data_IF_143202342857
#
_entry.id   IF_143202342857
#
_cell.length_a   1.000
_cell.length_b   1.000
_cell.length_c   1.000
_cell.angle_alpha   90.00
_cell.angle_beta   90.00
_cell.angle_gamma   90.00
#
_symmetry.space_group_name_H-M   'P 1'
#
loop_
_entity.id
_entity.type
_entity.pdbx_description
1 polymer ?
#
# COMPACT_ATOMS: atom_id res chain seq x y z
N UNK A 1 22.31 3.91 1.96
CA UNK A 1 22.41 5.18 1.50
C UNK A 1 21.48 5.36 0.08
N UNK A 2 21.37 5.49 -0.50
CA UNK A 2 20.80 5.27 -1.94
C UNK A 2 19.25 5.15 -1.71
N UNK A 3 18.48 3.54 -1.24
CA UNK A 3 17.43 4.13 -0.73
C UNK A 3 16.70 4.47 0.15
N UNK A 4 17.60 4.90 1.02
CA UNK A 4 16.88 5.46 1.99
C UNK A 4 16.32 6.87 1.40
N UNK A 5 17.50 7.54 0.35
CA UNK A 5 17.16 8.61 -0.23
C UNK A 5 15.95 8.77 -1.46
N UNK A 6 16.20 7.30 -1.88
CA UNK A 6 14.83 7.45 -2.61
C UNK A 6 13.59 7.21 -2.11
N UNK A 7 13.43 6.61 -0.70
CA UNK A 7 12.34 6.68 0.52
C UNK A 7 11.76 8.09 0.53
N UNK A 8 13.02 8.53 1.04
CA UNK A 8 12.95 10.17 1.52
C UNK A 8 12.37 10.96 0.59
N UNK A 9 12.48 10.74 -0.80
CA UNK A 9 12.34 11.58 -1.89
C UNK A 9 10.83 11.47 -2.10
N UNK A 10 10.45 10.09 -2.04
CA UNK A 10 9.39 9.56 -2.40
C UNK A 10 8.23 10.72 -0.96
N UNK A 11 8.26 10.13 -0.11
CA UNK A 11 7.53 10.44 1.24
C UNK A 11 7.70 12.04 1.05
N UNK A 12 8.62 13.26 0.09
CA UNK A 12 8.48 14.25 0.12
C UNK A 12 7.39 14.83 -0.99
N UNK A 13 7.24 13.57 -1.84
CA UNK A 13 5.97 13.61 -2.90
C UNK A 13 4.17 13.62 -1.91
N UNK A 14 4.68 13.00 -1.42
CA UNK A 14 3.49 12.37 -0.45
C UNK A 14 3.10 13.98 0.67
N UNK A 15 3.73 14.46 0.72
CA UNK A 15 3.67 15.86 1.39
C UNK A 15 3.50 16.86 0.67
N UNK A 16 3.42 17.00 -0.33
CA UNK A 16 3.06 17.98 -1.47
C UNK A 16 1.56 17.58 -1.99
N UNK A 17 1.27 16.29 -2.12
CA UNK A 17 -0.13 15.52 -2.63
C UNK A 17 -0.65 15.83 -1.45
N UNK A 18 -0.56 15.81 -0.20
CA UNK A 18 -1.62 15.79 0.70
C UNK A 18 -2.30 17.17 0.95
N UNK A 19 -1.20 17.94 0.40
CA UNK A 19 -1.98 19.56 0.23
C UNK A 19 -2.67 19.63 -0.66
N UNK A 20 -2.55 18.74 -2.32
CA UNK A 20 -3.11 19.17 -3.22
C UNK A 20 -4.18 18.44 -3.93
N UNK A 21 -5.24 18.04 -3.29
CA UNK A 21 -6.38 17.55 -3.27
C UNK A 21 -7.05 18.72 -4.01
N UNK A 22 -6.37 20.22 -3.57
CA UNK A 22 -7.29 20.89 -4.55
C UNK A 22 -6.46 21.08 -5.90
N UNK A 23 -5.89 20.73 -6.43
CA UNK A 23 -5.06 20.79 -7.82
C UNK A 23 -5.01 19.80 -8.56
N UNK A 24 -5.85 18.75 -8.35
CA UNK A 24 -5.31 17.76 -9.90
C UNK A 24 -4.29 17.21 -10.24
N UNK A 25 -2.98 17.19 -9.11
CA UNK A 25 -1.80 16.54 -9.51
C UNK A 25 -1.84 14.77 -9.27
N UNK A 26 -1.08 14.59 -10.87
CA UNK A 26 -1.29 12.95 -11.04
C UNK A 26 -0.13 11.66 -9.79
N UNK A 27 0.69 13.14 -9.52
CA UNK A 27 1.42 12.13 -8.64
C UNK A 27 0.79 11.96 -6.97
N UNK A 28 0.01 12.38 -6.35
CA UNK A 28 -0.60 12.04 -5.09
C UNK A 28 -0.68 10.69 -4.87
N UNK A 29 -1.24 9.57 -6.28
CA UNK A 29 -1.62 8.32 -5.69
C UNK A 29 -0.36 6.85 -6.05
N UNK A 30 0.88 7.74 -6.52
CA UNK A 30 2.04 6.82 -7.01
C UNK A 30 2.87 6.39 -5.47
N UNK A 31 2.54 5.14 -5.44
CA UNK A 31 2.94 4.10 -4.61
C UNK A 31 3.92 3.72 -4.71
N UNK A 32 4.63 3.01 -3.60
CA UNK A 32 6.41 2.28 -3.36
C UNK A 32 6.22 0.52 -3.63
N UNK A 33 6.86 -0.19 -4.59
CA UNK A 33 7.20 -1.01 -4.59
C UNK A 33 8.25 -1.93 -4.13
N UNK A 34 8.61 -2.51 -2.70
CA UNK A 34 9.50 -2.59 -1.96
C UNK A 34 9.56 -4.12 -2.60
N UNK A 35 10.81 -4.95 -3.63
CA UNK A 35 10.91 -5.78 -3.84
C UNK A 35 12.02 -6.66 -3.40
N UNK A 36 12.48 -7.97 -3.38
CA UNK A 36 13.58 -8.43 -2.99
C UNK A 36 13.20 -10.26 -2.30
N UNK A 37 14.41 -11.04 -2.25
CA UNK A 37 14.49 -12.10 -1.78
C UNK A 37 13.86 -12.08 -0.58
N UNK A 38 13.15 -13.30 0.57
CA UNK A 38 12.59 -13.55 2.19
C UNK A 38 14.05 -13.37 2.36
N UNK A 39 13.73 -12.77 3.72
CA UNK A 39 15.05 -11.98 4.72
C UNK A 39 15.43 -10.98 4.28
N UNK A 40 15.24 -9.94 3.84
CA UNK A 40 16.02 -8.44 3.23
C UNK A 40 14.96 -7.42 3.89
N UNK A 41 14.45 -7.70 4.57
CA UNK A 41 13.88 -6.52 5.91
C UNK A 41 12.96 -6.13 5.08
N UNK A 42 12.42 -6.13 4.04
CA UNK A 42 11.24 -4.99 3.18
C UNK A 42 10.51 -4.62 4.14
N UNK A 43 9.58 -5.63 4.95
CA UNK A 43 8.49 -5.22 5.64
C UNK A 43 8.56 -4.40 6.74
N UNK A 44 10.29 -4.18 7.26
CA UNK A 44 10.91 -3.71 8.06
C UNK A 44 10.90 -2.46 7.67
N UNK A 45 11.49 -2.19 6.66
CA UNK A 45 11.46 -0.57 5.62
C UNK A 45 9.87 -0.05 5.47
N UNK A 46 9.30 -0.86 5.32
CA UNK A 46 7.89 -0.46 4.85
C UNK A 46 7.21 -0.14 6.27
N UNK A 47 7.38 -0.71 7.22
CA UNK A 47 7.25 -0.12 8.38
C UNK A 47 8.21 1.01 9.12
N UNK A 48 9.41 1.61 9.02
CA UNK A 48 10.03 2.25 9.45
C UNK A 48 9.27 3.39 8.34
N UNK A 49 8.93 3.65 6.89
CA UNK A 49 8.67 4.38 6.01
C UNK A 49 7.10 5.06 6.93
N UNK A 50 6.07 4.01 7.26
CA UNK A 50 4.74 4.81 7.99
C UNK A 50 5.40 5.82 9.23
N UNK A 51 6.17 5.13 9.54
CA UNK A 51 6.52 5.67 10.75
C UNK A 51 7.07 7.13 10.59
N UNK A 52 8.13 7.21 9.64
CA UNK A 52 8.33 8.41 9.61
C UNK A 52 7.15 9.76 8.94
N UNK A 53 6.08 8.88 7.67
CA UNK A 53 5.41 9.43 7.18
C UNK A 53 4.30 10.39 8.35
N UNK A 54 4.15 9.32 9.88
CA UNK A 54 3.18 9.27 10.55
C UNK A 54 3.68 10.78 11.09
N UNK A 55 5.41 10.65 11.92
CA UNK A 55 6.16 11.89 12.40
C UNK A 55 6.36 13.00 11.48
N UNK A 56 6.05 13.03 10.23
CA UNK A 56 6.35 14.26 9.49
C UNK A 56 4.63 14.66 9.57
N UNK A 57 3.59 14.17 9.85
CA UNK A 57 2.03 14.23 9.33
C UNK A 57 1.75 15.89 10.53
N UNK A 58 1.00 16.56 10.28
CA UNK A 58 0.83 17.53 10.97
C UNK A 58 -0.16 17.11 12.02
N UNK A 59 -0.19 17.49 13.49
CA UNK A 59 -1.16 17.05 14.31
C UNK A 59 -2.67 17.08 13.85
N UNK A 60 -2.96 17.60 12.91
CA UNK A 60 -4.62 17.33 12.30
C UNK A 60 -4.81 16.53 11.66
N UNK A 61 -3.92 15.79 11.26
CA UNK A 61 -3.81 14.40 10.17
C UNK A 61 -4.44 13.67 11.33
N UNK A 62 -4.18 13.46 13.10
CA UNK A 62 -4.66 12.59 13.79
C UNK A 62 -6.00 12.94 14.51
N UNK A 63 -6.19 14.16 14.38
CA UNK A 63 -7.37 15.15 14.94
C UNK A 63 -8.76 13.98 15.16
N UNK A 64 -9.19 13.51 16.18
CA UNK A 64 -10.49 13.11 16.53
C UNK A 64 -11.78 14.34 16.24
N UNK A 65 -12.15 14.35 15.16
CA UNK A 65 -13.26 15.06 15.47
C UNK A 65 -14.14 14.14 16.15
N UNK A 66 -15.35 14.90 17.43
CA UNK A 66 -16.16 14.56 17.83
C UNK A 66 -16.05 13.27 18.55
N UNK A 67 -14.73 13.20 18.87
CA UNK A 67 -14.46 11.73 20.17
C UNK A 67 -14.72 10.62 19.42
N UNK A 68 -15.16 10.34 18.39
CA UNK A 68 -15.66 8.52 17.34
C UNK A 68 -14.54 8.73 16.25
N UNK A 69 -14.17 9.55 15.47
CA UNK A 69 -13.53 9.42 14.70
C UNK A 69 -11.74 9.48 14.99
N UNK A 70 -11.11 8.55 14.33
CA UNK A 70 -9.69 8.22 14.31
C UNK A 70 -9.50 8.33 12.65
N UNK A 71 -9.04 9.55 12.24
CA UNK A 71 -8.37 9.75 11.42
C UNK A 71 -7.15 8.76 11.23
N UNK A 72 -7.10 7.73 10.21
CA UNK A 72 -5.82 6.63 9.77
C UNK A 72 -4.91 7.39 8.78
N UNK A 73 -4.11 7.76 8.75
CA UNK A 73 -2.90 8.25 8.18
C UNK A 73 -2.63 7.02 7.60
N UNK A 74 -2.04 5.73 8.25
CA UNK A 74 -1.57 4.72 7.86
C UNK A 74 -2.37 3.49 8.11
N UNK A 75 -1.73 2.46 7.52
CA UNK A 75 -2.53 0.95 7.94
C UNK A 75 -1.55 -0.15 7.25
N UNK A 76 -1.40 -1.04 8.31
CA UNK A 76 -0.45 -1.82 7.58
C UNK A 76 -1.64 -3.68 7.60
N UNK A 77 -1.72 -4.23 6.36
CA UNK A 77 -2.01 -5.47 6.31
C UNK A 77 -1.06 -6.30 5.34
N UNK A 78 -1.44 -7.48 5.51
CA UNK A 78 -0.95 -8.61 4.48
C UNK A 78 -1.73 -8.65 3.88
N UNK A 79 -1.28 -9.48 2.43
CA UNK A 79 -2.54 -9.42 1.83
C UNK A 79 -3.38 -10.73 1.89
N UNK A 80 -2.74 -11.23 2.39
CA UNK A 80 -3.47 -12.42 3.01
C UNK A 80 -5.18 -11.94 3.93
N UNK A 81 -4.71 -10.72 4.39
CA UNK A 81 -5.46 -9.91 5.77
C UNK A 81 -6.48 -9.25 4.36
N UNK A 82 -6.45 -8.37 3.49
CA UNK A 82 -6.88 -7.83 1.78
C UNK A 82 -8.00 -8.95 1.86
N UNK A 83 -6.99 -9.94 1.58
CA UNK A 83 -8.26 -11.30 0.75
C UNK A 83 -9.30 -11.48 1.86
N UNK A 84 -9.04 -11.99 3.08
CA UNK A 84 -9.51 -12.00 3.60
C UNK A 84 -10.93 -11.28 3.98
N UNK A 85 -10.55 -10.26 4.55
CA UNK A 85 -11.31 -9.11 4.31
C UNK A 85 -12.19 -8.54 3.26
N UNK A 86 -11.95 -9.38 1.73
CA UNK A 86 -12.81 -9.00 0.11
C UNK A 86 -13.41 -10.04 0.41
N UNK A 87 -12.88 -11.20 0.97
CA UNK A 87 -13.86 -12.21 0.90
C UNK A 87 -15.25 -12.39 1.83
N UNK A 88 -14.61 -11.75 3.19
CA UNK A 88 -15.93 -11.23 3.93
C UNK A 88 -17.17 -10.31 3.89
N UNK A 89 -16.47 -9.46 2.61
CA UNK A 89 -17.33 -8.67 2.05
C UNK A 89 -18.50 -9.07 1.40
N UNK A 90 -17.94 -10.49 0.89
CA UNK A 90 -19.08 -11.11 -0.24
C UNK A 90 -20.54 -11.68 0.76
N UNK A 91 -20.18 -12.13 2.09
CA UNK A 91 -20.70 -12.92 2.75
C UNK A 91 -21.79 -12.36 3.85
N UNK A 92 -21.29 -11.88 4.92
CA UNK A 92 -22.09 -11.40 5.50
C UNK A 92 -21.38 -10.19 6.51
N UNK A 93 -20.97 -9.15 6.05
CA UNK A 93 -19.68 -8.42 6.83
C UNK A 93 -19.98 -7.90 8.18
N UNK A 94 -19.70 -7.55 9.24
CA UNK A 94 -19.73 -6.65 10.08
C UNK A 94 -20.00 -5.44 9.97
N UNK A 95 -20.40 -4.35 10.82
CA UNK A 95 -20.38 -2.70 10.56
C UNK A 95 -18.64 -2.54 10.27
N UNK A 96 -18.25 -2.91 11.24
CA UNK A 96 -16.66 -3.00 11.18
C UNK A 96 -15.83 -3.00 10.23
N UNK A 97 -16.50 -4.54 9.50
CA UNK A 97 -15.17 -4.80 8.40
C UNK A 97 -15.92 -3.76 7.17
N UNK A 98 -16.76 -3.48 6.69
CA UNK A 98 -17.31 -2.48 6.05
C UNK A 98 -16.89 -1.44 6.03
N UNK A 99 -17.14 -0.88 7.11
CA UNK A 99 -15.94 0.38 7.33
C UNK A 99 -14.27 0.75 7.20
N UNK A 100 -13.86 -0.49 7.81
CA UNK A 100 -12.11 -0.72 7.24
C UNK A 100 -12.16 -1.12 5.38
N UNK A 101 -13.04 -2.05 4.67
CA UNK A 101 -12.92 -2.31 3.83
C UNK A 101 -12.97 -1.10 2.83
N UNK A 102 -14.05 -0.42 3.16
CA UNK A 102 -14.22 1.07 2.41
C UNK A 102 -13.49 1.85 2.92
N UNK A 103 -12.87 2.25 3.98
CA UNK A 103 -12.09 2.66 4.52
C UNK A 103 -10.06 2.53 3.71
N UNK A 104 -10.58 1.24 3.28
CA UNK A 104 -8.97 0.64 2.53
C UNK A 104 -8.75 1.13 1.31
N UNK A 105 -10.09 0.95 0.07
CA UNK A 105 -10.61 1.44 -0.67
C UNK A 105 -10.26 2.70 -0.88
N UNK A 106 -10.26 3.57 0.17
CA UNK A 106 -10.65 5.11 0.17
C UNK A 106 -11.92 5.41 -0.46
N UNK A 107 -13.01 4.76 -0.60
CA UNK A 107 -14.24 5.21 -1.14
C UNK A 107 -15.57 5.17 0.51
N UNK A 108 -14.67 5.21 1.92
CA UNK A 108 -15.47 5.04 3.13
C UNK A 108 -15.83 7.06 3.24
N UNK A 109 -16.24 7.18 4.07
CA UNK A 109 -16.65 8.30 4.78
C UNK A 109 -15.63 9.32 4.90
N UNK A 110 -15.10 10.62 4.76
CA UNK A 110 -14.01 11.26 4.50
C UNK A 110 -13.13 11.03 6.02
N UNK A 111 -13.70 10.46 6.96
CA UNK A 111 -13.18 10.34 7.97
C UNK A 111 -12.08 9.20 8.54
N UNK A 112 -12.98 8.58 7.59
CA UNK A 112 -12.46 6.72 7.98
C UNK A 112 -11.43 6.20 6.70
N UNK A 113 -10.69 7.31 5.66
CA UNK A 113 -10.05 6.85 4.53
C UNK A 113 -8.50 6.72 4.63
N UNK A 114 -7.93 5.45 4.51
CA UNK A 114 -6.55 5.65 5.16
C UNK A 114 -5.86 5.83 4.21
N UNK A 115 -5.06 6.67 4.29
CA UNK A 115 -4.39 7.78 3.42
C UNK A 115 -3.28 6.86 2.82
N UNK A 116 -2.41 6.37 3.60
CA UNK A 116 -1.53 5.08 2.81
C UNK A 116 -1.56 3.94 3.40
N UNK A 117 -1.84 3.05 2.59
CA UNK A 117 -1.54 1.85 2.86
C UNK A 117 -0.49 1.19 2.42
N UNK A 118 -0.25 0.11 3.67
CA UNK A 118 1.07 -0.66 3.42
C UNK A 118 0.30 -2.54 2.92
N UNK A 119 0.40 -2.98 2.06
CA UNK A 119 0.22 -3.94 1.55
C UNK A 119 1.42 -5.07 2.05
N UNK A 120 1.64 -6.33 2.85
CA UNK A 120 2.69 -6.69 2.85
C UNK A 120 3.12 -8.19 2.53
N UNK A 121 3.58 -8.48 2.09
CA UNK A 121 4.16 -10.13 1.58
C UNK A 121 3.31 -10.54 0.32
N UNK A 122 3.25 -9.53 -0.49
CA UNK A 122 2.81 -9.90 -1.93
C UNK A 122 3.20 -10.43 -2.78
N UNK A 123 2.59 -11.63 -3.37
CA UNK A 123 3.40 -12.60 -4.48
C UNK A 123 4.25 -13.67 -3.62
N UNK A 124 3.48 -14.28 -1.94
CA UNK A 124 3.94 -15.30 -1.48
C UNK A 124 2.80 -16.65 -1.60
N UNK A 125 1.74 -16.21 -2.33
CA UNK A 125 0.87 -17.28 -2.60
C UNK A 125 1.53 -18.11 -4.23
N UNK A 126 2.21 -18.13 -3.97
CA UNK A 126 2.56 -18.42 -5.45
C UNK A 126 2.28 -20.12 -5.82
N UNK A 127 1.68 -21.08 -5.45
CA UNK A 127 1.32 -22.29 -5.87
C UNK A 127 -0.40 -21.89 -6.78
N UNK A 128 -1.04 -21.33 -6.55
CA UNK A 128 -2.42 -21.05 -6.86
C UNK A 128 -2.88 -19.78 -6.41
N UNK A 129 -2.55 -18.71 -7.29
CA UNK A 129 -3.65 -17.73 -7.39
C UNK A 129 -4.41 -17.74 -7.96
N UNK A 130 -5.78 -17.41 -7.47
CA UNK A 130 -7.30 -17.87 -8.17
C UNK A 130 -7.04 -16.40 -9.10
N UNK A 131 -7.89 -16.48 -10.19
CA UNK A 131 -9.03 -15.14 -10.49
C UNK A 131 -8.95 -14.22 -10.32
N UNK A 132 -9.84 -14.83 -8.88
CA UNK A 132 -10.62 -13.87 -7.83
C UNK A 132 -9.73 -13.04 -6.98
N UNK A 133 -8.39 -13.92 -6.70
CA UNK A 133 -6.95 -13.13 -5.88
C UNK A 133 -6.79 -11.70 -6.71
N UNK A 134 -6.31 -12.40 -7.79
CA UNK A 134 -5.52 -11.14 -8.77
C UNK A 134 -6.77 -10.42 -9.51
N UNK A 135 -7.94 -10.14 -9.35
CA UNK A 135 -9.12 -8.85 -9.24
C UNK A 135 -8.68 -8.50 -8.13
N UNK A 136 -8.91 -8.81 -6.85
CA UNK A 136 -8.88 -8.23 -5.30
C UNK A 136 -7.76 -7.27 -5.55
N UNK A 137 -6.21 -8.14 -5.95
CA UNK A 137 -5.55 -7.24 -5.49
C UNK A 137 -5.11 -5.89 -6.84
N UNK A 138 -5.94 -6.34 -8.05
CA UNK A 138 -5.75 -5.02 -8.91
C UNK A 138 -6.72 -4.31 -8.49
N UNK A 139 -8.44 -4.29 -8.25
CA UNK A 139 -9.03 -3.57 -7.79
C UNK A 139 -8.53 -2.77 -6.68
N UNK A 140 -8.03 -3.36 -5.28
CA UNK A 140 -6.85 -2.62 -4.36
C UNK A 140 -6.18 -0.87 -5.15
N UNK A 141 -5.45 -1.98 -5.40
CA UNK A 141 -4.44 -1.06 -6.39
C UNK A 141 -4.72 0.19 -6.90
N UNK A 142 -5.38 -0.06 -8.07
CA UNK A 142 -6.16 0.77 -9.25
C UNK A 142 -7.10 1.81 -8.24
N UNK A 143 -8.41 1.47 -7.42
CA UNK A 143 -8.60 2.25 -7.12
C UNK A 143 -8.55 3.37 -6.10
N UNK A 144 -7.38 2.96 -5.42
CA UNK A 144 -6.20 3.60 -4.74
C UNK A 144 -5.83 4.98 -5.76
N UNK A 145 -4.85 4.16 -6.37
CA UNK A 145 -4.39 4.98 -7.28
C UNK A 145 -4.94 5.76 -7.82
N UNK A 146 -6.56 6.00 -8.56
CA UNK A 146 -7.51 6.51 -9.24
C UNK A 146 -7.82 7.55 -8.06
N UNK A 147 -7.52 7.19 -6.58
CA UNK A 147 -7.79 8.49 -6.00
C UNK A 147 -7.10 9.04 -5.22
N UNK A 148 -5.92 9.00 -5.76
CA UNK A 148 -4.68 9.34 -5.41
C UNK A 148 -4.24 9.08 -3.93
N UNK A 149 -4.69 8.07 -3.58
CA UNK A 149 -3.94 7.51 -2.41
C UNK A 149 -2.90 6.67 -2.35
N UNK A 150 -1.86 6.87 -2.25
CA UNK A 150 -0.65 6.12 -2.24
C UNK A 150 -0.44 4.92 -1.60
N UNK A 151 -0.07 3.64 -2.00
CA UNK A 151 0.15 2.26 -1.60
C UNK A 151 1.50 1.79 -1.28
N UNK A 152 2.22 1.49 -0.71
CA UNK A 152 3.35 0.54 -0.24
C UNK A 152 3.17 -1.00 -0.30
N UNK A 153 3.64 -1.39 -1.39
CA UNK A 153 3.74 -2.99 -1.50
C UNK A 153 4.67 -3.53 -1.03
N UNK A 154 5.03 -4.52 -0.49
CA UNK A 154 6.27 -5.15 -0.50
C UNK A 154 5.85 -6.96 -0.99
N UNK A 155 6.92 -7.17 -1.70
CA UNK A 155 7.09 -8.39 -2.73
C UNK A 155 8.28 -9.05 -3.01
N UNK A 156 7.90 -10.62 -2.91
CA UNK A 156 9.10 -11.58 -2.98
C UNK A 156 9.54 -11.41 -4.72
N UNK A 157 8.54 -11.27 -5.41
CA UNK A 157 8.27 -11.05 -7.15
C UNK A 157 9.21 -9.93 -8.07
N UNK A 158 9.93 -9.79 -8.15
CA UNK A 158 10.13 -9.02 -9.58
C UNK A 158 9.27 -8.08 -10.31
N UNK A 159 8.95 -6.94 -10.29
CA UNK A 159 7.78 -6.52 -11.62
C UNK A 159 7.82 -6.78 -12.14
N UNK A 160 8.88 -7.37 -13.02
CA UNK A 160 9.15 -7.79 -14.40
C UNK A 160 8.14 -9.22 -14.84
N UNK A 161 8.15 -10.29 -13.60
CA UNK A 161 7.95 -11.47 -13.38
C UNK A 161 6.28 -10.99 -12.80
N UNK A 162 5.78 -10.09 -12.29
CA UNK A 162 4.22 -9.82 -12.25
C UNK A 162 3.40 -9.66 -13.04
N UNK A 163 3.69 -9.83 -14.71
CA UNK A 163 2.95 -10.51 -15.98
C UNK A 163 2.29 -11.49 -15.71
N UNK A 164 3.36 -12.69 -15.50
CA UNK A 164 3.20 -14.15 -15.36
C UNK A 164 2.32 -14.35 -13.99
N UNK A 165 2.40 -13.74 -13.00
CA UNK A 165 1.52 -13.92 -11.61
C UNK A 165 -0.07 -13.47 -11.59
N UNK A 166 -0.02 -11.94 -12.14
CA UNK A 166 -1.38 -10.88 -11.88
C UNK A 166 -1.60 -10.83 -12.95
N UNK A 167 -1.04 -11.09 -14.52
CA UNK A 167 -1.46 -10.49 -15.72
C UNK A 167 -0.81 -9.49 -16.44
N UNK A 168 -0.46 -9.42 -17.34
CA UNK A 168 0.05 -8.11 -18.44
C UNK A 168 -0.17 -6.82 -18.09
N UNK A 169 -1.62 -6.40 -17.58
CA UNK A 169 -2.44 -5.29 -17.59
C UNK A 169 -1.95 -5.02 -16.02
N UNK A 170 -1.85 -6.10 -15.13
CA UNK A 170 -1.62 -5.60 -13.50
C UNK A 170 -0.13 -4.98 -13.41
N UNK A 171 1.24 -6.25 -14.36
CA UNK A 171 2.25 -5.71 -14.25
C UNK A 171 2.38 -4.29 -15.00
N UNK A 172 1.66 -3.77 -16.10
CA UNK A 172 2.02 -2.76 -16.93
C UNK A 172 1.53 -1.66 -15.59
N UNK A 173 0.37 -1.88 -15.76
CA UNK A 173 -0.52 -0.52 -14.19
C UNK A 173 0.59 -0.41 -13.10
N UNK A 174 1.46 -1.67 -12.62
CA UNK A 174 2.23 -1.73 -11.23
C UNK A 174 4.03 -0.38 -11.97
N UNK A 175 4.17 -0.84 -12.84
CA UNK A 175 5.23 -0.23 -13.46
C UNK A 175 4.79 1.19 -13.93
N UNK A 176 3.67 1.55 -14.49
CA UNK A 176 2.85 3.42 -14.10
C UNK A 176 2.93 3.79 -12.52
N UNK A 177 2.02 3.10 -11.63
CA UNK A 177 1.60 3.49 -10.52
C UNK A 177 2.63 3.41 -9.33
N UNK A 178 3.68 2.87 -9.58
CA UNK A 178 4.29 2.25 -7.95
C UNK A 178 6.33 3.19 -8.41
N UNK A 179 6.63 3.73 -7.59
CA UNK A 179 8.14 3.63 -7.40
C UNK A 179 8.84 2.33 -6.86
N UNK A 180 9.77 2.07 -8.36
CA UNK A 180 10.07 0.49 -7.79
C UNK A 180 11.65 0.56 -6.78
N UNK A 181 11.62 0.19 -5.80
CA UNK A 181 12.59 -0.05 -4.71
C UNK A 181 13.30 -1.80 -4.46
N UNK A 182 14.26 -1.85 -5.51
CA UNK A 182 14.69 -3.42 -5.03
C UNK A 182 15.97 -3.27 -4.34
N UNK A 183 15.42 -4.57 -3.01
CA UNK A 183 16.20 -4.70 -1.99
C UNK A 183 17.06 -5.77 -2.51
N UNK A 184 18.70 -5.08 -2.71
CA UNK A 184 19.95 -5.88 -3.62
C UNK A 184 20.51 -5.46 -2.32
N UNK A 185 20.83 -6.29 -1.22
CA UNK A 185 22.11 -7.03 -0.38
C UNK A 185 23.24 -7.39 -0.88
N UNK A 186 24.15 -7.51 -0.42
CA UNK A 186 25.49 -8.47 -0.93
C UNK A 186 25.46 -9.04 0.28
N UNK A 187 25.09 -8.69 1.63
CA UNK A 187 24.71 -9.50 2.98
C UNK A 187 23.63 -10.59 2.58
N UNK A 188 24.29 -11.31 3.34
CA UNK A 188 22.97 -12.72 3.90
C UNK A 188 21.98 -12.25 4.35
N UNK A 189 21.08 -13.34 5.14
CA UNK A 189 19.52 -12.71 5.55
C UNK A 189 19.72 -12.26 6.54
N UNK A 190 19.48 -11.13 6.76
CA UNK A 190 18.95 -10.77 8.01
C UNK A 190 18.81 -11.35 9.29
N UNK A 191 17.98 -12.53 8.96
CA UNK A 191 17.77 -13.02 10.30
C UNK A 191 18.40 -14.20 10.98
N UNK A 192 20.00 -14.13 10.02
CA UNK A 192 21.01 -15.27 10.28
C UNK A 192 21.85 -14.10 11.61
#
# INVERSE_FOLDING_TARGET
>A
PEDIEQIRGWISLLDQGVNVRASGSRHCGKGLMIAGKPGRGKSTVAVATIQDIMRLSPPSAFDVEDGLTLIRPCYFMTFNDVLALSGRMMDSPTDWEEVLYYGLLGEAHDSYNIRVLVIDDVGKEHASLSGWQKNVLHHVLRTRFNLGLPTIVTTNVSLDDWGSLYGDATESFAKEAFMYLPMVTNKGDLRE
#
